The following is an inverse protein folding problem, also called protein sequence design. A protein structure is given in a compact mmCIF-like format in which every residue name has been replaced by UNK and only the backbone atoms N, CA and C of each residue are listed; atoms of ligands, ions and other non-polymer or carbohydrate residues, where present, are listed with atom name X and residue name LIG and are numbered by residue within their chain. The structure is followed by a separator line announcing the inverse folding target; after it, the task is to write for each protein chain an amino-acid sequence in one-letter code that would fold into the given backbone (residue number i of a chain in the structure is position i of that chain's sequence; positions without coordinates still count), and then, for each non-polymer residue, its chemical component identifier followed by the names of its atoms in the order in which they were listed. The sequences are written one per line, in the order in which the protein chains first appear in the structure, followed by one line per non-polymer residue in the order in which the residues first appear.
data_IF_696696159856
#
_entry.id   IF_696696159856
#
_cell.length_a   1.000
_cell.length_b   1.000
_cell.length_c   1.000
_cell.angle_alpha   90.00
_cell.angle_beta   90.00
_cell.angle_gamma   90.00
#
_symmetry.space_group_name_H-M   'P 1'
#
loop_
_entity.id
_entity.type
_entity.pdbx_description
1 polymer ?
#
# COMPACT_ATOMS: atom_id res chain seq x y z
N UNK A 1 -28.87 -23.16 4.66
CA UNK A 1 -29.26 -21.48 4.50
C UNK A 1 -28.06 -21.22 5.27
N UNK A 2 -27.18 -21.60 5.81
CA UNK A 2 -26.10 -20.97 7.04
C UNK A 2 -24.74 -20.79 5.94
N UNK A 3 -24.88 -21.59 5.36
CA UNK A 3 -23.74 -21.34 4.29
C UNK A 3 -23.44 -20.58 3.15
N UNK A 4 -24.94 -20.23 2.79
CA UNK A 4 -25.29 -19.36 2.18
C UNK A 4 -25.25 -17.77 2.50
N UNK A 5 -25.40 -17.60 3.69
CA UNK A 5 -25.19 -16.17 4.33
C UNK A 5 -24.12 -15.74 4.70
N UNK A 6 -22.93 -17.26 5.31
CA UNK A 6 -21.27 -16.27 5.02
C UNK A 6 -20.99 -16.14 4.18
N UNK A 7 -20.66 -16.39 3.20
CA UNK A 7 -20.33 -16.19 2.08
C UNK A 7 -20.46 -14.68 1.81
N UNK A 8 -21.76 -14.39 1.22
CA UNK A 8 -21.89 -12.81 0.49
C UNK A 8 -21.84 -12.00 1.87
N UNK A 9 -21.70 -12.14 3.31
CA UNK A 9 -21.53 -10.99 4.39
C UNK A 9 -19.52 -11.01 4.13
N UNK A 10 -19.15 -11.53 3.98
CA UNK A 10 -17.51 -11.23 3.63
C UNK A 10 -17.38 -11.07 1.83
N UNK A 11 -17.83 -11.42 0.94
CA UNK A 11 -17.92 -10.85 -0.16
C UNK A 11 -18.35 -9.22 -0.04
N UNK A 12 -19.46 -8.75 0.66
CA UNK A 12 -19.66 -7.60 0.60
C UNK A 12 -18.63 -6.63 1.42
N UNK A 13 -18.13 -6.65 2.55
CA UNK A 13 -17.43 -6.46 3.17
C UNK A 13 -16.60 -5.68 2.87
N UNK A 14 -16.19 -6.47 2.02
CA UNK A 14 -14.53 -5.76 1.50
C UNK A 14 -14.45 -5.08 0.24
N UNK A 15 -15.57 -4.72 -0.33
CA UNK A 15 -15.24 -3.42 -1.05
C UNK A 15 -16.23 -2.07 0.21
N UNK A 16 -17.00 -2.17 0.95
CA UNK A 16 -17.13 -1.98 1.91
C UNK A 16 -15.91 -1.02 2.73
N UNK A 17 -15.44 -2.11 2.79
CA UNK A 17 -13.82 -1.69 3.54
C UNK A 17 -12.82 -0.79 2.90
N UNK A 18 -12.71 -1.09 1.41
CA UNK A 18 -12.01 -0.76 0.84
C UNK A 18 -12.76 0.76 0.23
N UNK A 19 -13.86 1.83 0.74
CA UNK A 19 -14.32 2.54 0.52
C UNK A 19 -14.14 3.57 1.46
N UNK A 20 -14.60 3.24 2.86
CA UNK A 20 -14.51 3.07 3.86
C UNK A 20 -12.50 3.68 4.40
N UNK A 21 -12.08 3.17 4.03
CA UNK A 21 -10.48 2.82 4.01
C UNK A 21 -9.74 4.24 3.29
N UNK A 22 -10.40 4.85 1.91
CA UNK A 22 -10.10 5.59 0.87
C UNK A 22 -10.53 6.68 1.37
N UNK A 23 -12.22 7.01 1.88
CA UNK A 23 -12.95 8.48 2.36
C UNK A 23 -11.52 8.49 4.02
N UNK A 24 -11.65 7.87 4.80
CA UNK A 24 -10.45 8.22 6.12
C UNK A 24 -9.57 8.34 5.92
N UNK A 25 -8.31 7.64 5.07
CA UNK A 25 -7.64 8.56 4.57
C UNK A 25 -7.28 9.46 3.77
N UNK A 26 -8.41 9.46 2.94
CA UNK A 26 -8.58 10.54 2.38
C UNK A 26 -9.03 12.21 2.70
N UNK A 27 -9.65 12.00 3.70
CA UNK A 27 -9.82 13.22 4.89
C UNK A 27 -8.88 13.75 5.52
N UNK A 28 -8.24 12.27 6.26
CA UNK A 28 -7.21 12.80 6.94
C UNK A 28 -6.07 13.71 6.26
N UNK A 29 -5.92 13.38 5.19
CA UNK A 29 -4.66 13.78 4.16
C UNK A 29 -5.22 15.07 3.60
N UNK A 30 -6.24 14.95 3.53
CA UNK A 30 -7.35 17.02 3.42
C UNK A 30 -7.02 17.74 4.34
N UNK A 31 -7.11 16.83 5.45
CA UNK A 31 -6.86 17.54 7.15
C UNK A 31 -5.51 18.42 7.49
N UNK A 32 -4.75 17.51 6.62
CA UNK A 32 -3.48 18.04 6.76
C UNK A 32 -2.29 17.38 7.79
N UNK A 33 -3.27 16.31 8.61
CA UNK A 33 -2.34 15.18 9.35
C UNK A 33 -1.24 14.70 9.22
N UNK A 34 -0.92 14.64 7.70
CA UNK A 34 1.30 14.37 7.47
C UNK A 34 1.80 15.76 7.57
N UNK A 35 1.40 16.80 7.10
CA UNK A 35 2.34 18.01 7.10
C UNK A 35 3.22 18.29 8.09
N UNK A 36 2.81 18.53 9.13
CA UNK A 36 3.80 18.63 10.46
C UNK A 36 4.86 17.37 10.55
N UNK A 37 4.52 16.27 10.64
CA UNK A 37 5.67 15.09 10.32
C UNK A 37 6.41 15.68 8.74
N UNK A 38 5.74 15.91 7.99
CA UNK A 38 6.63 16.33 6.90
C UNK A 38 7.30 17.29 6.94
N UNK A 39 7.38 18.24 7.57
CA UNK A 39 7.96 19.30 7.87
C UNK A 39 8.89 19.45 8.65
N UNK A 40 8.06 18.80 9.72
CA UNK A 40 9.55 17.93 10.87
C UNK A 40 10.62 17.12 10.34
N UNK A 41 10.40 16.29 9.47
CA UNK A 41 11.31 14.80 8.89
C UNK A 41 12.06 16.29 8.17
N UNK A 42 11.41 17.10 6.95
CA UNK A 42 12.56 17.96 6.78
C UNK A 42 13.44 18.64 7.16
N UNK A 43 12.49 19.49 8.17
CA UNK A 43 13.67 20.19 9.64
C UNK A 43 14.86 19.44 10.05
N UNK A 44 14.76 18.08 9.66
CA UNK A 44 15.37 17.71 10.78
C UNK A 44 16.37 16.41 9.93
N UNK A 45 16.38 16.26 8.60
CA UNK A 45 16.81 15.88 7.85
C UNK A 45 18.34 16.64 7.36
N UNK A 46 18.25 18.02 7.42
CA UNK A 46 19.76 18.30 7.09
C UNK A 46 20.22 18.44 5.88
N UNK A 47 21.42 18.75 5.48
CA UNK A 47 21.93 18.76 4.47
C UNK A 47 22.83 17.18 4.07
N UNK A 48 22.65 16.53 5.42
CA UNK A 48 23.76 14.96 4.58
C UNK A 48 23.25 14.59 4.20
N UNK A 49 23.55 13.51 2.69
CA UNK A 49 23.26 12.67 1.50
C UNK A 49 22.65 11.63 2.96
N UNK A 50 23.08 10.76 3.52
CA UNK A 50 22.81 10.10 4.56
C UNK A 50 21.49 10.16 5.04
N UNK A 51 21.69 11.63 5.87
CA UNK A 51 19.84 11.72 6.77
C UNK A 51 18.96 12.24 5.58
N UNK A 52 19.31 12.39 4.54
CA UNK A 52 18.52 12.88 3.39
C UNK A 52 17.19 11.38 2.88
N UNK A 53 18.54 10.39 2.54
CA UNK A 53 17.69 9.33 2.23
C UNK A 53 17.17 8.11 3.59
N UNK A 54 17.54 8.53 4.31
CA UNK A 54 17.19 7.66 5.62
C UNK A 54 15.04 8.86 5.72
N UNK A 55 15.30 9.56 5.78
CA UNK A 55 14.04 10.70 5.81
C UNK A 55 13.44 10.24 5.01
N UNK A 56 14.02 10.64 3.35
CA UNK A 56 13.44 9.58 2.44
C UNK A 56 11.77 8.72 2.46
N UNK A 57 13.03 7.49 3.43
CA UNK A 57 12.23 6.13 3.41
C UNK A 57 11.23 6.35 4.59
N UNK A 58 11.49 7.26 5.83
CA UNK A 58 10.78 7.59 6.84
C UNK A 58 9.92 8.16 6.08
N UNK A 59 9.69 9.23 5.46
CA UNK A 59 8.53 9.39 4.93
C UNK A 59 7.75 8.80 4.00
N UNK A 60 8.03 8.05 3.08
CA UNK A 60 7.27 7.05 2.36
C UNK A 60 6.70 5.98 3.11
N UNK A 61 7.46 5.40 3.82
CA UNK A 61 6.54 4.63 4.81
C UNK A 61 5.28 5.57 6.01
N UNK A 62 5.43 6.72 6.20
CA UNK A 62 4.69 7.17 6.95
C UNK A 62 3.19 7.46 5.88
N UNK A 63 3.38 7.89 4.60
CA UNK A 63 2.73 8.65 3.67
C UNK A 63 1.78 6.92 3.00
N UNK A 64 2.74 6.02 3.22
CA UNK A 64 1.96 4.48 2.42
C UNK A 64 1.61 4.27 3.60
N UNK A 65 1.03 4.65 5.29
CA UNK A 65 0.21 4.27 5.36
C UNK A 65 -0.98 4.45 5.35
N UNK A 66 -1.75 4.93 4.75
CA UNK A 66 -2.71 4.90 3.07
C UNK A 66 -3.45 4.35 2.61
N UNK A 67 -2.40 3.34 2.69
CA UNK A 67 -2.10 1.76 1.55
C UNK A 67 -2.16 2.02 0.28
N UNK A 68 -1.77 3.28 -0.32
CA UNK A 68 -1.65 4.04 -1.89
C UNK A 68 -0.53 4.26 -2.02
N UNK A 69 0.41 3.25 -3.15
CA UNK A 69 1.55 3.65 -3.32
C UNK A 69 1.50 4.71 -4.66
N UNK A 70 0.60 4.82 -4.89
CA UNK A 70 0.63 6.23 -5.89
C UNK A 70 0.40 7.77 -5.14
N UNK A 71 0.15 7.19 -3.73
CA UNK A 71 -0.29 8.53 -2.67
C UNK A 71 1.26 8.63 -2.59
N UNK A 72 1.75 7.76 -2.15
CA UNK A 72 3.17 7.36 -1.43
C UNK A 72 4.40 8.61 -2.73
N UNK A 73 4.10 7.97 -3.94
CA UNK A 73 5.15 8.77 -4.97
C UNK A 73 4.60 10.12 -5.02
N UNK A 74 3.43 10.36 -4.99
CA UNK A 74 2.66 11.71 -5.09
C UNK A 74 3.44 12.66 -4.20
N UNK A 75 3.43 12.37 -3.00
CA UNK A 75 3.46 12.99 -1.71
C UNK A 75 5.62 13.01 -1.43
N UNK A 76 5.75 11.83 -1.23
CA UNK A 76 7.19 11.57 -1.21
C UNK A 76 8.25 12.23 -2.36
N UNK A 77 8.00 12.16 -3.55
CA UNK A 77 8.76 12.64 -4.52
C UNK A 77 8.51 13.87 -4.51
N UNK A 78 7.92 14.45 -4.74
CA UNK A 78 7.76 16.19 -4.47
C UNK A 78 8.53 17.29 -3.59
N UNK A 79 8.41 16.42 -2.35
CA UNK A 79 8.99 16.58 -1.09
C UNK A 79 10.03 16.70 -0.95
N UNK A 80 10.76 15.55 -1.57
CA UNK A 80 12.26 15.63 -1.14
C UNK A 80 12.89 15.98 -2.47
N UNK A 81 12.43 15.73 -3.57
CA UNK A 81 13.30 16.05 -4.69
C UNK A 81 13.90 17.16 -5.06
N UNK A 82 13.56 18.17 -4.31
CA UNK A 82 14.31 19.54 -4.21
C UNK A 82 15.52 19.52 -3.89
N UNK A 83 15.54 18.59 -2.20
CA UNK A 83 16.83 18.73 -1.69
C UNK A 83 17.88 17.44 -2.72
N UNK A 84 17.11 16.38 -3.01
CA UNK A 84 18.16 15.71 -3.86
C UNK A 84 18.97 16.76 -5.70
N UNK A 85 18.05 17.02 -5.81
CA UNK A 85 18.80 18.02 -7.12
C UNK A 85 19.81 19.19 -6.81
N UNK A 86 19.16 19.48 -5.43
CA UNK A 86 20.54 20.98 -5.09
C UNK A 86 21.65 19.74 -4.36
N UNK A 87 21.53 19.47 -3.96
CA UNK A 87 22.93 18.19 -3.64
C UNK A 87 23.59 17.44 -4.46
N UNK A 88 22.87 17.25 -5.30
CA UNK A 88 23.75 16.36 -6.71
C UNK A 88 23.48 14.96 -6.27
N UNK A 89 22.12 14.52 -5.43
CA UNK A 89 21.88 13.02 -4.86
C UNK A 89 21.23 12.35 -6.55
N UNK A 90 21.73 11.53 -6.66
CA UNK A 90 21.32 10.53 -7.79
C UNK A 90 19.37 10.54 -7.54
N UNK A 91 18.96 11.02 -8.54
CA UNK A 91 17.16 10.66 -8.28
C UNK A 91 16.70 9.59 -8.69
N UNK A 92 17.78 8.71 -8.66
CA UNK A 92 17.25 7.06 -8.83
C UNK A 92 16.78 6.50 -7.63
N UNK A 93 18.01 6.66 -6.51
CA UNK A 93 17.80 6.61 -5.04
C UNK A 93 16.42 7.23 -4.60
N UNK A 94 16.02 8.66 -5.06
CA UNK A 94 14.69 8.29 -4.12
C UNK A 94 13.49 7.49 -4.66
N UNK A 95 13.43 7.64 -6.07
CA UNK A 95 12.77 6.17 -6.63
C UNK A 95 12.68 5.02 -6.11
N UNK A 96 13.44 4.40 -5.68
CA UNK A 96 14.41 3.53 -5.37
C UNK A 96 13.63 3.13 -3.77
N UNK A 97 14.43 3.95 -3.09
CA UNK A 97 13.92 4.19 -1.61
C UNK A 97 12.42 4.08 -1.80
N UNK A 98 11.50 5.18 -1.94
CA UNK A 98 10.17 5.01 -2.52
C UNK A 98 9.71 4.09 -2.40
N UNK A 99 9.90 3.05 -3.43
CA UNK A 99 9.39 1.96 -3.99
C UNK A 99 9.78 1.17 -2.97
N UNK A 100 10.76 0.45 -2.40
CA UNK A 100 11.38 -0.51 -1.18
C UNK A 100 10.27 0.00 -0.25
N UNK A 101 10.24 1.03 0.33
CA UNK A 101 9.47 1.85 1.55
C UNK A 101 7.79 1.44 1.08
N UNK A 102 7.25 1.51 0.01
CA UNK A 102 5.77 0.86 -0.35
C UNK A 102 5.81 -0.43 -0.50
N UNK A 103 6.81 -0.79 -0.81
CA UNK A 103 6.96 -2.69 -1.58
C UNK A 103 6.98 -3.18 0.53
N UNK A 104 7.56 -2.79 1.26
CA UNK A 104 7.35 -3.50 2.29
C UNK A 104 6.27 -3.21 3.32
N UNK A 105 5.45 -2.72 2.71
CA UNK A 105 3.81 -1.64 4.26
C UNK A 105 3.13 -2.84 3.73
N UNK A 106 3.08 -4.05 4.44
CA UNK A 106 1.72 -4.94 4.23
C UNK A 106 1.04 -4.69 5.04
N UNK A 107 -0.15 -3.54 5.42
CA UNK A 107 -1.22 -3.45 6.48
C UNK A 107 -2.59 -3.47 5.84
N UNK A 108 -3.12 -4.31 6.74
CA UNK A 108 -4.34 -4.79 7.06
C UNK A 108 -5.18 -4.31 5.29
N UNK A 109 -5.18 -2.70 5.43
CA UNK A 109 -6.22 -2.18 4.47
C UNK A 109 -5.59 -1.88 3.00
N UNK A 110 -4.06 -2.78 2.74
CA UNK A 110 -3.48 -2.25 1.45
C UNK A 110 -4.21 -3.09 0.94
N UNK A 111 -4.13 -2.48 -0.75
CA UNK A 111 -4.83 -3.12 -2.07
C UNK A 111 -4.53 -4.97 -1.83
N UNK A 112 -3.26 -5.17 -2.11
CA UNK A 112 -2.61 -6.60 -1.88
C UNK A 112 -3.58 -7.26 -1.05
N UNK A 113 -3.49 -6.90 0.59
CA UNK A 113 -4.11 -7.92 1.49
C UNK A 113 -5.24 -7.89 1.03
N UNK A 114 -6.12 -7.39 0.82
CA UNK A 114 -7.66 -7.06 0.91
C UNK A 114 -8.01 -7.84 -0.30
N UNK A 115 -7.01 -7.51 -1.61
CA UNK A 115 -7.21 -8.40 -2.90
C UNK A 115 -7.36 -10.08 -2.93
N UNK A 116 -6.71 -10.60 -1.94
CA UNK A 116 -6.13 -11.52 -1.53
C UNK A 116 -6.88 -12.05 -0.67
N UNK A 117 -7.13 -11.43 0.38
CA UNK A 117 -8.78 -11.73 1.37
C UNK A 117 -9.92 -12.03 0.42
N UNK A 118 -10.20 -11.37 -0.45
CA UNK A 118 -11.50 -10.99 -1.79
C UNK A 118 -11.17 -12.38 -2.28
N UNK A 119 -10.28 -12.81 -3.00
CA UNK A 119 -10.01 -13.94 -4.03
C UNK A 119 -9.69 -15.32 -3.51
N UNK A 120 -9.39 -15.33 -2.17
CA UNK A 120 -9.21 -16.86 -1.34
C UNK A 120 -10.63 -16.96 -0.03
N UNK A 121 -11.39 -15.79 0.09
CA UNK A 121 -12.77 -15.94 0.74
C UNK A 121 -11.93 -16.24 2.26
N UNK A 122 -10.83 -15.56 2.67
CA UNK A 122 -10.03 -15.59 4.39
C UNK A 122 -9.74 -14.68 4.77
N UNK A 123 -10.07 -14.90 6.36
CA UNK A 123 -10.07 -13.19 6.89
C UNK A 123 -8.93 -12.57 6.51
N UNK A 124 -9.24 -10.95 6.75
CA UNK A 124 -7.79 -10.13 6.18
C UNK A 124 -6.89 -10.47 7.77
N UNK A 125 -7.52 -10.65 9.03
CA UNK A 125 -6.39 -10.77 9.84
C UNK A 125 -5.57 -12.05 9.84
N UNK A 126 -5.87 -13.21 9.42
CA UNK A 126 -5.10 -14.62 9.25
C UNK A 126 -4.29 -14.16 8.60
N UNK A 127 -4.66 -13.54 7.00
CA UNK A 127 -3.43 -12.87 5.97
C UNK A 127 -2.23 -12.48 6.85
N UNK A 128 -3.08 -11.26 7.54
CA UNK A 128 -1.49 -9.92 7.96
C UNK A 128 -1.07 -10.53 9.18
N UNK A 129 -1.48 -11.09 9.96
CA UNK A 129 -1.12 -11.44 11.32
C UNK A 129 0.32 -11.83 11.46
N UNK A 130 0.38 -13.19 10.34
CA UNK A 130 1.67 -14.23 10.73
C UNK A 130 2.23 -13.46 9.48
N UNK A 131 1.90 -12.51 8.71
CA UNK A 131 3.39 -11.45 7.65
C UNK A 131 4.26 -10.17 8.83
N UNK A 132 3.67 -9.69 10.27
CA UNK A 132 4.15 -9.23 11.11
C UNK A 132 5.85 -9.45 11.12
N UNK A 133 6.39 -10.36 11.74
CA UNK A 133 7.92 -10.53 11.48
C UNK A 133 8.53 -10.28 10.31
N UNK A 134 7.95 -11.00 9.01
CA UNK A 134 8.63 -10.14 7.92
C UNK A 134 8.84 -8.96 7.46
N UNK A 135 7.18 -8.18 7.84
CA UNK A 135 7.60 -6.98 7.99
C UNK A 135 7.99 -6.32 8.49
N UNK A 136 8.76 -6.71 10.27
CA UNK A 136 9.72 -6.01 11.03
C UNK A 136 11.20 -6.08 10.24
N UNK A 137 11.45 -6.92 9.70
CA UNK A 137 13.05 -7.40 8.84
C UNK A 137 12.46 -6.72 7.67
N UNK A 138 11.46 -6.72 6.89
CA UNK A 138 11.59 -5.59 5.60
C UNK A 138 11.65 -4.35 6.13
N UNK A 139 10.88 -4.06 7.05
CA UNK A 139 11.75 -2.29 7.63
C UNK A 139 12.89 -2.57 8.00
N UNK A 140 13.37 -3.14 8.82
CA UNK A 140 14.76 -2.88 8.86
C UNK A 140 15.81 -3.09 7.86
N UNK A 141 15.50 -3.59 6.89
CA UNK A 141 15.94 -3.88 5.58
C UNK A 141 15.92 -2.31 4.68
N UNK A 142 14.62 -2.26 4.66
CA UNK A 142 14.78 -1.05 4.06
C UNK A 142 15.35 0.49 4.73
N UNK A 143 15.58 0.49 5.74
CA UNK A 143 16.46 1.43 6.74
C UNK A 143 18.01 0.84 6.59
N UNK A 144 18.24 0.36 6.73
CA UNK A 144 19.52 -0.56 6.32
C UNK A 144 20.02 -0.03 4.91
N UNK A 145 19.44 -0.15 3.87
CA UNK A 145 19.43 0.02 2.61
C UNK A 145 19.65 1.44 2.39
N UNK A 146 18.46 2.28 3.03
CA UNK A 146 18.33 4.12 2.55
C UNK A 146 19.93 4.21 3.40
N UNK A 147 19.87 3.56 4.46
CA UNK A 147 21.29 4.22 5.35
C UNK A 147 22.68 4.25 4.31
N UNK A 148 22.57 2.83 3.52
CA UNK A 148 24.46 2.27 2.83
C UNK A 148 24.16 3.06 1.30
N UNK A 149 22.96 3.35 0.84
CA UNK A 149 22.66 4.08 -0.16
C UNK A 149 22.84 5.79 0.13
N UNK A 150 22.42 6.19 1.10
CA UNK A 150 22.82 7.51 1.72
C UNK A 150 24.34 7.87 1.88
N UNK A 151 24.61 6.54 2.73
CA UNK A 151 26.37 6.74 2.98
C UNK A 151 27.40 6.56 1.56
N UNK A 152 26.69 5.59 0.62
CA UNK A 152 27.48 5.98 -0.63
C UNK A 152 27.42 7.04 -1.51
N UNK A 153 26.34 7.71 -1.36
CA UNK A 153 26.17 9.40 -1.90
C UNK A 153 26.85 10.19 -1.26
N UNK A 154 27.18 9.96 -0.22
CA UNK A 154 27.86 10.97 0.98
C UNK A 154 29.23 10.53 0.85
N UNK A 155 29.59 10.07 0.54
CA UNK A 155 30.83 9.43 -0.20
C UNK A 155 31.02 10.13 -1.80
N UNK A 156 30.55 10.10 -2.62
CA UNK A 156 30.56 9.62 -3.67
C UNK A 156 30.51 11.22 -3.86
N UNK A 157 30.05 12.41 -3.47
CA UNK A 157 29.78 14.01 -3.26
C UNK A 157 30.66 14.76 -2.72
N UNK A 158 31.66 13.93 -2.08
CA UNK A 158 32.85 14.57 -0.54
C UNK A 158 32.23 15.54 0.00
N UNK A 159 30.67 15.26 0.43
CA UNK A 159 29.86 15.75 1.41
C UNK A 159 30.37 15.61 2.48
N UNK A 160 31.54 15.98 3.48
CA UNK A 160 31.76 15.39 4.81
C UNK A 160 30.80 17.10 6.01
N UNK A 161 30.62 16.41 6.76
CA UNK A 161 30.15 17.53 8.15
C UNK A 161 30.03 18.65 7.87
N UNK A 162 30.13 19.45 7.03
CA UNK A 162 30.41 20.98 7.49
C UNK A 162 29.57 21.70 6.00
N UNK A 163 29.19 20.68 5.41
CA UNK A 163 28.41 21.48 3.77
C UNK A 163 26.71 22.56 4.39
N UNK A 164 26.98 23.95 4.62
CA UNK A 164 25.82 24.69 4.90
C UNK A 164 24.89 24.88 3.96
N UNK A 165 23.82 24.17 3.31
CA UNK A 165 23.05 24.83 2.31
C UNK A 165 22.07 25.51 2.73
N UNK A 166 22.06 26.94 2.39
CA UNK A 166 21.19 27.51 2.85
C UNK A 166 19.33 27.70 2.39
N UNK A 167 18.67 27.62 3.61
CA UNK A 167 17.20 27.79 3.00
C UNK A 167 16.74 25.90 2.55
N UNK A 168 15.58 25.65 3.42
CA UNK A 168 15.02 24.43 2.59
C UNK A 168 13.62 24.73 2.06
N UNK A 169 13.52 23.84 1.08
CA UNK A 169 12.70 24.69 -0.09
C UNK A 169 11.41 24.02 0.99
N UNK A 170 10.39 25.37 1.12
CA UNK A 170 9.13 25.03 1.20
C UNK A 170 8.39 24.47 0.14
N UNK A 171 7.08 23.84 0.77
CA UNK A 171 6.23 23.31 -0.40
C UNK A 171 5.06 23.76 -0.37
N UNK A 172 4.76 24.05 -1.36
CA UNK A 172 4.05 25.12 -2.03
C UNK A 172 2.86 24.37 -2.43
N UNK A 173 2.06 25.09 -1.14
CA UNK A 173 0.45 23.80 -1.33
C UNK A 173 -0.40 25.16 -1.73
N UNK A 174 -1.47 24.30 -2.43
CA UNK A 174 -2.63 25.03 -3.19
C UNK A 174 -2.89 25.95 -2.48
N UNK A 175 -3.91 26.78 -2.74
CA UNK A 175 -4.40 27.90 -1.77
C UNK A 175 -5.93 26.84 -1.39
N UNK A 176 -6.39 26.14 -2.27
CA UNK A 176 -7.72 25.35 -1.76
C UNK A 176 -7.26 24.39 -0.69
N UNK A 177 -5.76 23.90 -0.51
CA UNK A 177 -5.60 22.91 -0.25
C UNK A 177 -4.88 23.37 1.69
N UNK A 178 -4.53 24.69 1.60
CA UNK A 178 -4.41 25.35 2.37
C UNK A 178 -5.91 26.07 3.78
N UNK A 179 -7.05 26.12 2.56
CA UNK A 179 -8.41 25.89 3.00
C UNK A 179 -8.63 24.65 3.97
N UNK A 180 -8.51 23.68 3.25
CA UNK A 180 -8.81 22.43 3.78
C UNK A 180 -8.36 22.24 5.18
N UNK A 181 -6.85 22.01 5.33
CA UNK A 181 -6.17 22.04 6.41
C UNK A 181 -6.51 22.68 7.63
N UNK A 182 -6.73 21.17 8.80
CA UNK A 182 -6.90 21.91 10.34
C UNK A 182 -5.41 21.58 11.44
N UNK A 183 -4.66 22.64 11.16
CA UNK A 183 -3.88 22.48 11.91
C UNK A 183 -3.94 22.31 13.45
N UNK A 184 -4.59 23.08 13.88
CA UNK A 184 -5.20 22.47 15.33
C UNK A 184 -5.80 21.55 15.89
N UNK A 185 -5.94 20.85 14.42
CA UNK A 185 -6.33 19.51 14.96
C UNK A 185 -5.84 18.12 15.01
N UNK A 186 -4.26 18.60 14.58
CA UNK A 186 -3.02 17.89 14.16
C UNK A 186 -3.11 16.60 15.43
N UNK A 187 -2.79 16.66 16.98
CA UNK A 187 -2.80 16.07 17.21
C UNK A 187 -4.03 14.52 17.96
N UNK A 188 -5.63 15.39 17.69
CA UNK A 188 -6.55 14.33 18.01
C UNK A 188 -6.51 13.85 16.39
N UNK A 189 -6.51 14.03 15.11
CA UNK A 189 -5.98 13.55 14.27
C UNK A 189 -5.26 12.43 14.10
N UNK A 190 -4.24 12.76 14.44
CA UNK A 190 -3.20 11.48 14.79
C UNK A 190 -4.15 10.54 15.49
N UNK A 191 -4.06 11.08 16.88
CA UNK A 191 -4.97 10.29 17.84
C UNK A 191 -5.91 9.06 17.65
N UNK A 192 -6.66 9.69 16.56
CA UNK A 192 -7.87 9.35 16.35
C UNK A 192 -7.24 7.76 15.07
N UNK A 193 -6.03 8.04 14.25
CA UNK A 193 -5.61 7.09 13.15
C UNK A 193 -4.68 6.13 13.73
N UNK A 194 -4.26 6.82 15.31
CA UNK A 194 -3.44 5.79 15.51
C UNK A 194 -4.28 4.43 16.32
N UNK A 195 -5.30 5.31 17.03
CA UNK A 195 -6.31 4.38 17.95
C UNK A 195 -6.96 3.46 16.82
N UNK A 196 -7.76 3.93 15.55
CA UNK A 196 -7.76 2.76 14.32
C UNK A 196 -7.27 1.97 14.00
N UNK A 197 -5.56 2.24 13.72
CA UNK A 197 -4.35 1.40 13.31
C UNK A 197 -4.87 0.48 14.30
N UNK A 198 -4.77 0.59 15.76
CA UNK A 198 -4.47 -0.03 16.58
C UNK A 198 -5.39 -1.17 17.14
N UNK A 199 -6.64 -0.80 17.18
CA UNK A 199 -7.68 -1.22 17.39
C UNK A 199 -8.03 -2.35 16.42
N UNK A 200 -7.60 -2.44 14.85
CA UNK A 200 -7.50 -3.30 13.74
C UNK A 200 -6.43 -3.95 13.64
N UNK A 201 -5.68 -3.68 14.13
CA UNK A 201 -4.23 -4.48 14.10
C UNK A 201 -4.17 -5.52 14.94
N UNK A 202 -5.44 -5.13 16.45
CA UNK A 202 -5.14 -5.60 17.23
C UNK A 202 -6.62 -6.94 17.30
N UNK A 203 -7.08 -7.07 16.23
CA UNK A 203 -8.35 -7.74 15.89
C UNK A 203 -9.59 -7.66 16.91
N UNK A 204 -9.40 -6.31 17.88
CA UNK A 204 -10.66 -6.48 18.48
C UNK A 204 -12.01 -5.81 18.23
N UNK A 205 -12.17 -5.39 17.01
CA UNK A 205 -13.46 -5.02 15.79
C UNK A 205 -12.94 -5.28 14.53
N UNK A 206 -13.94 -5.51 13.94
CA UNK A 206 -14.23 -5.54 12.41
C UNK A 206 -13.28 -4.67 11.70
N UNK A 207 -12.47 -4.53 10.96
CA UNK A 207 -11.93 -3.76 9.90
C UNK A 207 -13.05 -2.50 9.33
N UNK A 208 -14.05 -3.02 8.69
CA UNK A 208 -15.07 -2.44 8.05
C UNK A 208 -15.55 -1.89 8.95
N UNK A 209 -15.94 -1.95 10.22
CA UNK A 209 -16.87 -1.45 10.99
C UNK A 209 -16.24 -0.12 12.04
N UNK A 210 -14.55 -0.55 12.02
CA UNK A 210 -13.68 0.51 12.41
C UNK A 210 -13.48 1.67 11.90
N UNK A 211 -13.23 1.33 10.08
CA UNK A 211 -12.87 2.46 9.44
C UNK A 211 -14.25 3.10 9.39
N UNK A 212 -15.71 2.47 9.48
CA UNK A 212 -16.83 3.00 9.20
C UNK A 212 -16.60 4.45 10.23
N UNK A 213 -16.56 3.99 11.52
CA UNK A 213 -16.74 4.88 12.81
C UNK A 213 -15.57 5.75 12.31
N UNK A 214 -14.56 5.35 12.27
CA UNK A 214 -13.34 6.47 11.76
C UNK A 214 -13.80 7.43 11.16
N UNK A 215 -14.52 7.24 9.83
CA UNK A 215 -14.69 8.47 8.79
C UNK A 215 -15.08 9.00 9.50
N UNK A 216 -16.99 8.93 10.14
CA UNK A 216 -17.49 9.59 10.61
C UNK A 216 -17.07 10.31 11.93
N UNK A 217 -16.73 9.93 12.59
CA UNK A 217 -15.65 10.65 13.47
C UNK A 217 -14.81 11.70 13.06
N UNK A 218 -14.41 11.45 11.62
CA UNK A 218 -12.73 12.52 10.95
C UNK A 218 -13.77 13.33 10.46
N UNK A 219 -15.15 13.35 10.47
CA UNK A 219 -15.52 13.86 9.02
C UNK A 219 -16.03 15.04 10.24
N UNK A 220 -17.01 14.55 11.30
CA UNK A 220 -17.66 15.40 11.94
C UNK A 220 -16.76 16.46 13.50
N UNK A 221 -15.18 16.03 13.23
CA UNK A 221 -13.91 16.61 13.93
C UNK A 221 -13.46 17.53 13.14
N UNK A 222 -13.32 17.59 12.08
CA UNK A 222 -12.49 17.66 11.09
C UNK A 222 -13.84 19.01 9.83
N UNK A 223 -14.51 18.88 9.74
CA UNK A 223 -15.76 19.12 8.91
C UNK A 223 -16.76 19.44 9.48
N UNK A 224 -17.22 20.34 10.65
CA UNK A 224 -18.76 19.96 10.83
C UNK A 224 -19.54 20.54 10.51
N UNK A 225 -19.53 20.87 9.02
CA UNK A 225 -20.40 21.56 8.38
C UNK A 225 -21.13 20.59 7.28
N UNK A 226 -22.18 20.27 7.14
CA UNK A 226 -22.54 19.13 6.24
C UNK A 226 -22.46 19.62 4.79
N UNK A 227 -22.11 20.51 4.16
CA UNK A 227 -21.87 20.85 2.93
C UNK A 227 -20.64 20.60 3.07
N UNK A 228 -18.90 21.20 3.76
CA UNK A 228 -17.98 20.37 3.24
C UNK A 228 -17.92 19.26 3.66
N UNK A 229 -18.30 18.23 4.44
CA UNK A 229 -18.70 16.94 4.81
C UNK A 229 -18.83 16.25 3.27
N UNK A 230 -19.85 16.64 2.72
CA UNK A 230 -20.35 16.35 1.23
C UNK A 230 -19.14 16.13 0.33
N UNK A 231 -18.85 17.85 -0.05
CA UNK A 231 -17.77 18.08 -0.70
C UNK A 231 -16.13 17.01 -0.70
N UNK A 232 -15.74 16.60 0.91
CA UNK A 232 -14.99 15.57 1.18
C UNK A 232 -15.21 13.95 0.51
N UNK A 233 -16.45 13.87 0.70
CA UNK A 233 -16.82 12.59 0.12
C UNK A 233 -16.91 12.33 -1.24
N UNK A 234 -17.21 13.46 -2.23
CA UNK A 234 -17.91 13.68 -3.19
C UNK A 234 -15.86 13.46 -4.20
N UNK A 235 -14.82 14.39 -3.32
CA UNK A 235 -13.35 14.64 -3.57
C UNK A 235 -12.79 13.00 -3.70
N UNK A 236 -13.31 12.08 -3.07
CA UNK A 236 -12.72 11.04 -2.99
C UNK A 236 -13.79 9.58 -3.39
N UNK A 237 -15.05 9.94 -3.58
CA UNK A 237 -15.88 8.93 -3.94
C UNK A 237 -15.39 8.26 -5.32
N UNK A 238 -15.15 9.14 -6.53
CA UNK A 238 -14.25 8.13 -7.79
C UNK A 238 -13.49 7.40 -7.14
N UNK A 239 -12.56 7.40 -6.67
CA UNK A 239 -11.84 6.76 -6.11
C UNK A 239 -12.24 5.29 -5.46
N UNK A 240 -12.99 5.48 -4.50
CA UNK A 240 -13.58 4.71 -3.74
C UNK A 240 -14.32 3.63 -4.93
N UNK A 241 -15.19 4.29 -5.49
CA UNK A 241 -15.87 3.52 -6.34
C UNK A 241 -15.75 2.74 -7.06
N UNK A 242 -14.41 3.35 -8.15
CA UNK A 242 -13.27 2.30 -8.80
C UNK A 242 -13.12 1.24 -8.04
N UNK A 243 -12.25 1.66 -7.03
CA UNK A 243 -11.69 0.47 -6.30
C UNK A 243 -12.79 -0.90 -5.64
N UNK A 244 -13.90 -0.30 -5.52
CA UNK A 244 -15.64 -1.22 -5.15
C UNK A 244 -15.71 -1.81 -6.58
N UNK A 245 -15.19 -1.43 -7.36
CA UNK A 245 -16.42 -1.82 -8.57
C UNK A 245 -15.21 -2.64 -9.01
N UNK A 246 -14.15 -2.90 -9.22
CA UNK A 246 -12.82 -4.09 -9.19
C UNK A 246 -13.23 -4.96 -7.97
N UNK A 247 -13.70 -4.58 -6.74
CA UNK A 247 -13.40 -5.82 -6.03
C UNK A 247 -14.84 -6.40 -6.54
N UNK A 248 -16.09 -5.95 -6.95
CA UNK A 248 -17.14 -6.83 -7.55
C UNK A 248 -17.08 -7.35 -8.41
N UNK A 249 -16.35 -7.14 -9.50
CA UNK A 249 -16.19 -7.59 -11.13
C UNK A 249 -15.66 -8.58 -10.68
N UNK A 250 -14.48 -8.34 -10.11
CA UNK A 250 -13.74 -9.69 -9.80
C UNK A 250 -14.23 -10.72 -8.81
N UNK A 251 -15.38 -10.62 -7.85
CA UNK A 251 -15.92 -11.69 -6.87
C UNK A 251 -16.91 -12.24 -7.93
N UNK A 252 -17.31 -11.53 -9.02
CA UNK A 252 -18.14 -12.35 -9.80
C UNK A 252 -17.62 -13.59 -10.80
N UNK A 253 -16.18 -13.05 -10.84
CA UNK A 253 -14.82 -14.10 -11.93
C UNK A 253 -14.97 -14.81 -11.03
N UNK A 254 -14.52 -14.72 -9.96
CA UNK A 254 -13.93 -15.87 -8.89
C UNK A 254 -15.24 -16.57 -8.78
N UNK A 255 -16.34 -16.23 -8.39
CA UNK A 255 -17.43 -17.31 -8.21
C UNK A 255 -18.00 -17.52 -9.65
N UNK A 256 -17.89 -17.32 -10.41
CA UNK A 256 -18.11 -18.39 -11.83
C UNK A 256 -16.81 -19.47 -12.09
N UNK A 257 -15.66 -18.78 -11.81
CA UNK A 257 -14.47 -20.03 -12.04
C UNK A 257 -15.20 -20.94 -10.83
N UNK A 258 -15.19 -20.46 -9.56
CA UNK A 258 -15.37 -21.95 -8.95
C UNK A 258 -17.06 -22.62 -8.80
N UNK A 259 -17.83 -21.89 -8.82
CA UNK A 259 -19.27 -22.57 -9.62
C UNK A 259 -19.25 -23.07 -10.73
N UNK A 260 -18.56 -22.84 -11.85
CA UNK A 260 -18.72 -23.34 -13.10
C UNK A 260 -17.49 -25.00 -12.52
N UNK A 261 -16.86 -25.20 -11.69
CA UNK A 261 -15.39 -26.39 -11.70
C UNK A 261 -14.64 -25.60 -12.52
N UNK A 262 -14.46 -24.84 -13.24
CA UNK A 262 -13.25 -24.31 -14.05
C UNK A 262 -11.94 -24.29 -12.93
N UNK A 263 -12.32 -23.73 -12.28
CA UNK A 263 -10.81 -23.91 -11.17
C UNK A 263 -9.95 -25.02 -10.93
N UNK A 264 -11.30 -25.79 -10.39
CA UNK A 264 -10.94 -27.40 -10.23
C UNK A 264 -10.21 -27.84 -11.16
N UNK A 265 -10.38 -28.05 -12.37
CA UNK A 265 -10.49 -28.46 -13.23
C UNK A 265 -8.92 -28.29 -14.30
N UNK A 266 -8.71 -26.83 -14.07
CA UNK A 266 -7.40 -26.26 -13.96
C UNK A 266 -6.27 -27.09 -13.17
N UNK A 267 -6.70 -26.98 -12.14
CA UNK A 267 -5.99 -27.68 -10.68
C UNK A 267 -5.72 -28.62 -11.01
N UNK A 268 -6.25 -29.78 -11.26
CA UNK A 268 -6.43 -31.15 -11.70
C UNK A 268 -5.57 -31.52 -12.87
N UNK A 269 -5.43 -30.62 -13.77
CA UNK A 269 -4.26 -30.58 -14.80
C UNK A 269 -2.81 -30.06 -14.12
N UNK A 270 -2.70 -29.08 -13.79
CA UNK A 270 -1.47 -28.60 -13.03
C UNK A 270 -1.15 -29.82 -12.18
N UNK A 271 -1.85 -30.49 -11.13
CA UNK A 271 -1.35 -31.23 -10.27
C UNK A 271 -0.82 -32.64 -11.30
N UNK A 272 -1.37 -32.80 -11.65
CA UNK A 272 -0.66 -33.92 -12.70
C UNK A 272 0.51 -33.77 -13.56
N UNK A 273 1.30 -32.44 -13.28
CA UNK A 273 2.51 -32.18 -13.83
C UNK A 273 3.76 -31.60 -12.58
N UNK A 274 3.37 -31.97 -11.32
CA UNK A 274 3.68 -31.93 -10.01
C UNK A 274 4.02 -33.03 -9.51
N UNK A 275 5.49 -33.46 -9.43
CA UNK A 275 5.96 -34.90 -8.82
C UNK A 275 5.15 -34.91 -7.56
N UNK A 276 4.94 -36.49 -6.78
CA UNK A 276 4.44 -36.49 -5.82
C UNK A 276 5.62 -36.01 -4.86
N UNK A 277 5.21 -35.38 -3.55
CA UNK A 277 5.70 -34.88 -2.28
C UNK A 277 6.17 -33.76 -2.35
N UNK A 278 6.14 -32.79 -3.57
CA UNK A 278 6.86 -31.51 -3.81
C UNK A 278 5.56 -30.51 -3.55
N UNK A 279 4.79 -30.99 -3.24
CA UNK A 279 3.60 -29.95 -2.63
C UNK A 279 3.53 -29.12 -1.56
N UNK A 280 4.59 -29.42 -0.82
CA UNK A 280 5.36 -28.54 0.33
C UNK A 280 6.61 -27.33 -0.11
N UNK A 281 6.94 -27.38 -1.31
CA UNK A 281 7.50 -26.60 -1.95
C UNK A 281 6.88 -25.28 -2.68
N UNK A 282 5.33 -25.69 -2.51
CA UNK A 282 4.62 -24.75 -3.50
C UNK A 282 5.12 -23.61 -2.84
N UNK A 283 4.46 -23.38 -1.18
CA UNK A 283 4.70 -21.93 -1.26
C UNK A 283 6.20 -21.16 -1.05
N UNK A 284 7.18 -21.59 -1.43
CA UNK A 284 8.38 -20.66 -1.59
C UNK A 284 8.50 -20.86 -3.35
N UNK A 285 8.25 -21.87 -3.90
CA UNK A 285 8.21 -21.54 -5.54
C UNK A 285 7.64 -20.32 -5.93
N UNK A 286 6.50 -20.37 -5.50
CA UNK A 286 4.86 -18.88 -5.12
C UNK A 286 5.46 -17.81 -5.13
N UNK A 287 6.25 -17.95 -3.82
CA UNK A 287 7.02 -16.65 -3.06
C UNK A 287 8.31 -16.16 -4.35
N UNK A 288 8.91 -17.34 -5.20
CA UNK A 288 10.28 -16.92 -6.05
C UNK A 288 9.73 -16.27 -7.38
N UNK A 289 8.87 -17.10 -7.69
CA UNK A 289 7.97 -17.12 -9.36
C UNK A 289 7.42 -15.75 -9.19
N UNK A 290 6.05 -15.65 -7.72
CA UNK A 290 5.87 -14.32 -8.30
C UNK A 290 6.07 -13.01 -8.18
N UNK A 291 7.20 -12.68 -7.55
CA UNK A 291 8.31 -11.70 -8.30
C UNK A 291 8.51 -11.24 -9.37
N UNK A 292 8.95 -12.17 -10.61
CA UNK A 292 8.77 -11.98 -12.15
C UNK A 292 7.32 -12.06 -12.69
N UNK A 293 6.42 -12.78 -11.91
CA UNK A 293 5.67 -12.46 -12.48
C UNK A 293 4.63 -11.62 -11.88
N UNK A 294 5.29 -10.25 -11.50
CA UNK A 294 4.49 -8.84 -11.04
C UNK A 294 4.81 -7.80 -11.80
N UNK A 295 6.03 -8.69 -12.81
CA UNK A 295 6.06 -7.86 -13.99
C UNK A 295 5.05 -7.95 -15.50
N UNK A 296 4.37 -9.13 -15.46
CA UNK A 296 3.89 -9.77 -16.35
C UNK A 296 2.21 -9.53 -16.21
N UNK A 297 1.96 -9.36 -15.11
CA UNK A 297 0.36 -9.30 -14.61
C UNK A 297 0.24 -8.03 -13.75
N UNK A 298 -0.54 -7.06 -13.78
CA UNK A 298 -1.31 -6.16 -13.22
C UNK A 298 -1.40 -6.98 -11.70
N UNK A 299 -1.48 -6.19 -10.75
CA UNK A 299 -2.64 -6.49 -9.27
C UNK A 299 -3.41 -7.23 -9.36
N UNK A 300 -4.84 -6.74 -10.44
CA UNK A 300 -5.58 -7.52 -10.40
C UNK A 300 -5.90 -8.51 -11.13
N UNK A 301 -4.99 -8.40 -12.20
CA UNK A 301 -5.13 -10.20 -12.96
C UNK A 301 -4.57 -10.76 -12.28
N UNK A 302 -3.52 -10.87 -11.15
CA UNK A 302 -2.32 -11.94 -10.17
C UNK A 302 -3.28 -12.03 -9.40
N UNK A 303 -4.36 -11.25 -8.49
CA UNK A 303 -4.69 -11.48 -7.23
C UNK A 303 -5.64 -12.78 -7.75
N UNK A 304 -6.75 -11.76 -8.66
CA UNK A 304 -7.57 -12.66 -9.00
C UNK A 304 -8.19 -13.75 -10.13
N UNK A 305 -7.19 -13.68 -10.40
CA UNK A 305 -7.10 -14.43 -11.77
C UNK A 305 -5.87 -15.61 -11.58
N UNK A 306 -4.51 -15.57 -11.05
CA UNK A 306 -3.61 -16.45 -11.00
C UNK A 306 -3.93 -16.96 -9.36
N UNK A 307 -3.68 -16.23 -8.28
CA UNK A 307 -3.58 -16.86 -6.89
C UNK A 307 -4.39 -17.87 -6.67
N UNK A 308 -5.65 -18.01 -7.15
CA UNK A 308 -6.77 -18.79 -6.79
C UNK A 308 -6.35 -20.30 -7.73
N UNK A 309 -5.83 -20.78 -8.93
CA UNK A 309 -5.68 -21.25 -9.39
C UNK A 309 -4.69 -21.94 -8.73
N UNK A 310 -3.24 -21.04 -8.67
CA UNK A 310 -2.03 -21.81 -7.38
C UNK A 310 -2.94 -22.24 -6.16
N UNK A 311 -3.27 -21.53 -5.72
CA UNK A 311 -4.46 -21.63 -3.99
C UNK A 311 -4.97 -23.05 -3.95
N UNK A 312 -5.99 -23.23 -5.27
CA UNK A 312 -6.35 -24.71 -5.66
C UNK A 312 -5.63 -25.65 -5.56
N UNK A 313 -4.82 -25.78 -6.76
CA UNK A 313 -3.69 -26.55 -6.82
C UNK A 313 -2.56 -26.73 -5.50
N UNK A 314 -2.55 -26.07 -4.78
CA UNK A 314 -1.74 -26.03 -3.26
C UNK A 314 -3.07 -26.95 -2.41
N UNK A 315 -3.80 -26.66 -2.26
CA UNK A 315 -5.28 -27.34 -1.92
C UNK A 315 -5.19 -28.78 -1.95
N UNK A 316 -5.15 -28.75 -3.37
CA UNK A 316 -5.56 -30.61 -3.62
C UNK A 316 -3.76 -31.26 -3.36
N UNK A 317 -2.75 -30.72 -3.44
CA UNK A 317 -1.89 -31.42 -2.88
C UNK A 317 -1.28 -31.01 -1.27
N UNK A 318 -2.17 -31.16 -0.66
CA UNK A 318 -2.22 -31.03 1.08
C UNK A 318 -1.86 -29.38 1.65
N UNK A 319 -1.12 -28.16 0.58
CA UNK A 319 -1.07 -27.12 1.03
C UNK A 319 -1.75 -26.33 1.25
N UNK A 320 -1.98 -25.63 2.44
CA UNK A 320 -3.08 -24.46 3.23
C UNK A 320 -3.04 -23.06 2.29
N UNK A 321 -4.35 -23.09 1.48
CA UNK A 321 -4.59 -21.72 0.42
C UNK A 321 -4.28 -19.97 1.28
N UNK A 322 -4.45 -20.37 2.76
CA UNK A 322 -3.77 -19.05 3.49
C UNK A 322 -2.15 -18.97 3.12
N UNK A 323 -1.03 -20.01 3.16
CA UNK A 323 0.28 -20.00 3.00
C UNK A 323 0.75 -19.76 1.62
N UNK A 324 -0.32 -20.03 0.75
CA UNK A 324 0.20 -19.73 -1.23
C UNK A 324 -0.21 -18.10 -0.89
N UNK A 325 -1.38 -17.68 -0.69
CA UNK A 325 -1.19 -16.15 -0.25
C UNK A 325 -0.59 -15.59 0.58
N UNK A 326 -0.02 -15.66 1.08
CA UNK A 326 1.01 -14.80 2.05
C UNK A 326 2.30 -14.88 1.28
N UNK A 327 2.73 -16.24 0.64
CA UNK A 327 3.68 -16.60 -0.49
C UNK A 327 3.71 -15.51 -1.00
N UNK A 328 2.58 -15.50 -1.80
CA UNK A 328 1.94 -14.33 -3.20
C UNK A 328 2.36 -12.99 -3.08
N UNK A 329 1.81 -13.16 -1.72
CA UNK A 329 2.13 -11.13 -1.32
C UNK A 329 3.04 -10.84 -0.75
N UNK A 330 4.11 -11.61 -0.20
CA UNK A 330 5.82 -11.39 0.01
C UNK A 330 6.08 -11.18 -1.46
N UNK A 331 6.06 -11.99 -2.61
CA UNK A 331 6.82 -11.68 -3.97
C UNK A 331 6.35 -10.69 -4.68
N UNK A 332 4.86 -10.75 -4.67
CA UNK A 332 4.21 -9.93 -5.80
C UNK A 332 4.35 -8.13 -4.85
N UNK A 333 4.11 -8.00 -3.98
CA UNK A 333 3.93 -6.97 -3.29
C UNK A 333 5.47 -6.02 -3.17
N UNK A 334 6.79 -6.79 -2.65
CA UNK A 334 8.34 -6.63 -2.69
C UNK A 334 8.61 -5.90 -4.14
N UNK A 335 8.47 -6.78 -5.31
CA UNK A 335 9.41 -6.55 -6.12
C UNK A 335 7.91 -5.57 -7.91
N UNK A 336 6.74 -6.09 -7.73
CA UNK A 336 5.85 -5.05 -8.62
C UNK A 336 5.45 -3.80 -8.36
N UNK A 337 5.91 -3.68 -7.16
CA UNK A 337 5.98 -1.92 -7.32
C UNK A 337 6.46 -1.21 -8.08
N UNK A 338 7.97 -1.25 -7.80
CA UNK A 338 9.10 -0.64 -8.22
C UNK A 338 9.34 -0.91 -9.77
N UNK A 339 8.92 -1.94 -10.39
CA UNK A 339 9.69 -2.56 -11.52
C UNK A 339 8.05 -2.68 -12.58
N UNK A 340 7.08 -2.81 -12.23
CA UNK A 340 6.25 -3.35 -12.97
C UNK A 340 5.97 -1.88 -14.28
N UNK A 341 6.16 -2.46 -15.69
CA UNK A 341 5.84 -1.06 -16.91
C UNK A 341 4.07 -1.06 -16.96
N UNK A 342 3.58 -1.84 -16.16
CA UNK A 342 1.77 -1.87 -16.19
C UNK A 342 1.60 -0.94 -14.86
N UNK A 343 2.01 -0.80 -13.80
CA UNK A 343 2.14 -0.36 -12.58
C UNK A 343 2.85 1.66 -12.83
N UNK A 344 3.40 1.37 -13.84
CA UNK A 344 4.14 2.75 -14.05
C UNK A 344 3.46 3.30 -15.01
N UNK A 345 2.31 2.78 -15.75
CA UNK A 345 1.77 3.63 -16.77
C UNK A 345 0.21 4.70 -16.08
N UNK A 346 -0.19 4.02 -14.97
CA UNK A 346 -0.84 4.81 -14.48
C UNK A 346 -0.44 6.37 -13.65
N UNK A 347 0.97 5.91 -13.22
CA UNK A 347 1.38 6.99 -12.33
C UNK A 347 1.82 8.04 -13.32
N UNK A 348 2.51 7.85 -14.39
CA UNK A 348 3.06 8.75 -15.82
C UNK A 348 1.38 9.23 -17.02
N UNK A 349 0.51 8.76 -16.54
CA UNK A 349 -0.43 9.42 -17.14
C UNK A 349 -1.41 10.39 -16.36
N UNK A 350 -1.23 10.22 -15.00
CA UNK A 350 -1.38 11.21 -14.06
C UNK A 350 -0.70 12.39 -14.50
N UNK A 351 0.53 12.08 -14.45
CA UNK A 351 1.72 13.07 -14.73
C UNK A 351 1.81 13.79 -16.33
N UNK A 352 0.95 13.53 -17.50
CA UNK A 352 0.91 14.08 -18.24
C UNK A 352 0.97 15.56 -18.99
N UNK A 353 0.41 16.55 -17.75
CA UNK A 353 0.45 17.99 -17.78
C UNK A 353 1.75 18.75 -16.98
N UNK A 354 2.19 17.73 -16.62
CA UNK A 354 3.82 17.92 -17.22
C UNK A 354 5.47 16.85 -17.15
N UNK A 355 6.25 16.84 -18.17
CA UNK A 355 7.24 16.39 -18.28
C UNK A 355 8.31 16.59 -17.16
N UNK A 356 8.53 15.64 -15.98
CA UNK A 356 9.14 14.93 -15.25
C UNK A 356 10.59 14.34 -16.60
N UNK A 357 11.77 15.04 -17.04
CA UNK A 357 12.65 14.28 -17.91
C UNK A 357 13.36 13.83 -17.07
N UNK A 358 13.06 12.49 -16.10
CA UNK A 358 14.11 11.44 -15.87
C UNK A 358 15.11 10.89 -16.80
#
# INVERSE_FOLDING_TARGET
IRDLTGDWSQTCALPILFVFAILFFGIMTDAGMLDPIIDRILRTVGTRPTRIVVGTATLALLVHLDGSGAVTFLVTVPAMLPLYTRLGIDKRILACVCAMAAGVNFLPWTGPVLRSSAALHVPVADLFQPLIPVQIVGLIFVFACAWWLGHREEKRLGLGAGSTVDAMPQRVLSDDDIKLRRPRLFWVNLLLTVLVMVVMIAGWVDPVVMFMLGTVVALCINYPNVDAQRARIDAHAKTALTMASILLAAGVFTGIMQGTGMLKAIAEVAVAQIPAGHGKLIPAVVGFISMPLSMLFDPDSYYFGVMPVIAEVGKALGVDPLQVAQASLLGVHTTGFPVSPLTDRKSTRLNSSHPLDL
#
